data_IF_472134490185
#
_entry.id   IF_472134490185
#
_cell.length_a   1.000
_cell.length_b   1.000
_cell.length_c   1.000
_cell.angle_alpha   90.00
_cell.angle_beta   90.00
_cell.angle_gamma   90.00
#
_symmetry.space_group_name_H-M   'P 1'
#
loop_
_entity.id
_entity.type
_entity.pdbx_description
1 polymer ?
#
# COMPACT_ATOMS: atom_id res chain seq x y z
N UNK A 1 9.07 -3.58 -15.27
CA UNK A 1 9.51 -3.31 -14.15
C UNK A 1 8.41 -2.35 -13.30
N UNK A 2 7.82 -3.13 -12.64
CA UNK A 2 6.18 -2.73 -12.10
C UNK A 2 6.07 -2.65 -10.73
N UNK A 3 6.30 -1.53 -9.64
CA UNK A 3 6.16 -1.41 -8.36
C UNK A 3 5.22 -0.73 -7.84
N UNK A 4 4.73 -0.99 -7.06
CA UNK A 4 3.48 -0.38 -6.23
C UNK A 4 4.06 0.50 -4.75
N UNK A 5 3.74 1.58 -4.70
CA UNK A 5 3.68 1.70 -3.13
C UNK A 5 2.61 1.68 -1.64
N UNK A 6 2.68 1.29 -1.53
CA UNK A 6 1.40 1.50 -0.44
C UNK A 6 1.69 1.56 1.17
N UNK A 7 0.76 2.41 1.46
CA UNK A 7 0.79 2.87 2.55
C UNK A 7 -0.72 2.91 3.31
N UNK A 8 -1.31 2.63 4.15
CA UNK A 8 -2.67 1.73 4.92
C UNK A 8 -2.71 2.74 6.06
N UNK A 9 -4.12 3.08 5.76
CA UNK A 9 -4.86 4.00 7.12
C UNK A 9 -5.07 3.05 8.10
N UNK A 10 -4.41 4.17 8.98
CA UNK A 10 -3.79 3.60 10.60
C UNK A 10 -2.83 2.44 10.93
N UNK A 11 -1.76 2.37 10.04
CA UNK A 11 -0.74 1.91 10.39
C UNK A 11 0.50 3.02 10.05
N UNK A 12 1.29 2.88 10.39
CA UNK A 12 3.21 3.95 10.12
C UNK A 12 3.47 2.74 9.21
N UNK A 13 3.35 1.54 8.48
CA UNK A 13 4.44 0.87 7.70
C UNK A 13 3.83 1.34 6.44
N UNK A 14 5.07 1.13 5.93
CA UNK A 14 5.12 1.52 4.62
C UNK A 14 5.40 0.08 3.91
N UNK A 15 5.00 0.07 2.67
CA UNK A 15 5.16 -0.98 1.43
C UNK A 15 5.32 -1.31 0.48
N UNK A 16 6.08 -2.06 -0.58
CA UNK A 16 6.54 -1.61 -1.74
C UNK A 16 5.61 -3.34 -2.06
N UNK A 17 4.93 -3.44 -3.31
CA UNK A 17 4.72 -4.38 -3.80
C UNK A 17 5.79 -4.85 -5.30
N UNK A 18 6.55 -5.60 -5.44
CA UNK A 18 7.29 -5.99 -6.79
C UNK A 18 6.37 -6.56 -7.67
N UNK A 19 5.91 -6.29 -8.86
CA UNK A 19 5.24 -6.76 -9.37
C UNK A 19 5.74 -8.15 -10.16
N UNK A 20 6.91 -7.89 -10.65
CA UNK A 20 8.01 -8.77 -11.42
C UNK A 20 8.45 -9.68 -10.14
N UNK A 21 8.86 -9.41 -9.29
CA UNK A 21 9.17 -10.63 -8.16
C UNK A 21 8.14 -10.77 -7.40
N UNK A 22 6.81 -10.78 -7.48
CA UNK A 22 5.33 -11.26 -6.82
C UNK A 22 5.65 -10.91 -5.31
N UNK A 23 6.28 -10.17 -4.61
CA UNK A 23 6.87 -9.90 -3.25
C UNK A 23 5.88 -8.41 -2.85
N UNK A 24 5.63 -8.39 -1.88
CA UNK A 24 5.19 -7.57 -1.26
C UNK A 24 6.64 -7.41 0.15
N UNK A 25 7.07 -6.45 0.42
CA UNK A 25 8.37 -5.53 1.56
C UNK A 25 8.20 -4.71 1.83
N UNK A 26 8.19 -4.53 3.63
CA UNK A 26 8.07 -3.34 4.03
C UNK A 26 9.33 -2.66 3.84
N UNK A 27 8.91 -0.93 3.66
CA UNK A 27 10.45 0.08 3.88
C UNK A 27 10.37 0.35 5.27
N UNK A 28 11.52 0.25 5.84
CA UNK A 28 12.11 0.67 7.11
C UNK A 28 12.13 2.16 7.56
N UNK A 29 13.45 2.37 5.81
CA UNK A 29 13.57 4.26 5.78
C UNK A 29 13.63 4.57 4.64
N UNK A 30 11.86 5.10 4.26
CA UNK A 30 11.60 5.47 2.76
C UNK A 30 12.79 6.88 2.78
N UNK A 31 12.82 7.34 1.60
CA UNK A 31 14.04 8.47 1.90
C UNK A 31 13.52 9.70 0.09
N UNK A 32 13.82 10.35 0.29
CA UNK A 32 14.04 11.55 -0.85
C UNK A 32 12.01 11.73 -1.35
N UNK A 33 12.13 11.78 -2.21
CA UNK A 33 9.90 11.87 -2.44
C UNK A 33 9.44 11.13 -2.14
N UNK A 34 9.54 9.36 -1.93
CA UNK A 34 8.82 8.90 -1.34
C UNK A 34 8.68 9.03 0.63
N UNK A 35 9.17 9.59 1.07
CA UNK A 35 9.23 10.14 2.53
C UNK A 35 8.08 11.38 2.56
N UNK A 36 8.48 12.38 1.27
CA UNK A 36 7.45 13.26 1.56
C UNK A 36 5.87 12.47 1.04
N UNK A 37 5.71 11.45 -0.22
CA UNK A 37 4.56 10.85 -0.54
C UNK A 37 4.06 10.73 0.89
N UNK A 38 4.79 9.84 1.93
CA UNK A 38 4.19 9.16 2.93
C UNK A 38 3.60 9.71 3.86
N UNK A 39 4.60 11.08 4.06
CA UNK A 39 4.05 12.22 4.89
C UNK A 39 2.79 13.00 4.73
N UNK A 40 2.44 12.60 3.67
CA UNK A 40 0.75 13.35 3.01
C UNK A 40 0.22 12.01 3.29
N UNK A 41 0.96 11.13 3.21
CA UNK A 41 -0.47 9.34 3.88
C UNK A 41 -0.60 9.58 4.82
N UNK A 42 0.51 9.69 5.61
CA UNK A 42 0.25 10.04 7.59
C UNK A 42 -0.59 11.05 7.60
N UNK A 43 -0.70 11.99 6.84
CA UNK A 43 -1.56 13.47 7.07
C UNK A 43 -3.34 13.22 6.81
N UNK A 44 -3.23 11.83 6.47
CA UNK A 44 -5.09 11.54 6.38
C UNK A 44 -5.12 11.25 4.45
N UNK A 45 -4.51 11.89 3.41
CA UNK A 45 -4.44 11.87 2.41
C UNK A 45 -3.98 10.71 1.43
N UNK A 46 -4.93 10.79 0.85
CA UNK A 46 -5.52 9.03 0.06
C UNK A 46 -4.61 9.44 -1.56
N UNK A 47 -3.60 8.81 -2.00
CA UNK A 47 -3.06 9.22 -3.32
C UNK A 47 -2.87 8.01 -3.79
N UNK A 48 -3.92 7.44 -5.56
CA UNK A 48 -3.51 6.63 -5.69
C UNK A 48 -2.92 7.40 -7.64
N UNK A 49 -2.53 6.10 -7.97
CA UNK A 49 -1.91 6.28 -9.61
C UNK A 49 -1.42 5.52 -9.83
N UNK A 50 -2.15 5.01 -11.08
CA UNK A 50 -1.69 3.83 -12.25
C UNK A 50 -2.22 2.67 -11.42
N UNK A 51 -3.68 2.48 -10.74
CA UNK A 51 -3.86 0.96 -9.65
C UNK A 51 -5.36 1.26 -10.30
N UNK A 52 -5.97 0.39 -11.08
CA UNK A 52 -6.93 0.19 -11.28
C UNK A 52 -8.18 -0.07 -10.48
N UNK A 53 -7.63 -0.49 -9.27
CA UNK A 53 -8.44 -1.08 -7.82
C UNK A 53 -7.70 -1.03 -7.06
N UNK A 54 -7.97 -0.42 -5.59
CA UNK A 54 -7.78 -0.42 -4.11
C UNK A 54 -8.33 -0.42 -3.16
N UNK A 55 -8.65 -1.54 -2.54
CA UNK A 55 -9.21 -2.07 -1.45
C UNK A 55 -8.65 -2.09 -0.12
N UNK A 56 -8.77 -1.38 0.92
CA UNK A 56 -8.80 -1.87 2.38
C UNK A 56 -10.04 -2.80 2.63
N UNK A 57 -9.30 -4.02 3.37
CA UNK A 57 -9.97 -4.84 4.04
C UNK A 57 -9.65 -5.37 5.22
N UNK A 58 -10.09 -5.89 6.53
CA UNK A 58 -10.08 -5.80 8.04
C UNK A 58 -8.87 -7.16 7.90
N UNK A 59 -9.09 -7.70 7.29
CA UNK A 59 -8.13 -9.08 7.29
C UNK A 59 -7.66 -9.69 5.68
N UNK A 60 -6.21 -9.94 5.59
CA UNK A 60 -5.85 -10.93 4.47
C UNK A 60 -6.76 -12.50 4.70
N UNK A 61 -7.13 -12.80 5.71
CA UNK A 61 -7.95 -14.19 5.12
C UNK A 61 -9.38 -13.63 4.14
N UNK A 62 -10.23 -12.50 4.66
CA UNK A 62 -10.79 -12.40 3.73
C UNK A 62 -10.96 -12.05 2.36
N UNK A 63 -9.81 -11.18 2.08
CA UNK A 63 -8.97 -11.37 1.19
C UNK A 63 -9.05 -12.92 -0.22
N UNK A 64 -8.22 -14.00 0.87
CA UNK A 64 -8.09 -14.93 0.45
C UNK A 64 -9.65 -15.78 0.64
N UNK A 65 -10.69 -15.81 1.00
CA UNK A 65 -12.05 -16.31 0.68
C UNK A 65 -13.04 -15.62 0.13
N UNK A 66 -12.15 -14.88 -0.71
CA UNK A 66 -13.24 -14.40 -2.20
C UNK A 66 -14.32 -13.58 -1.53
N UNK A 67 -14.77 -13.28 -0.37
CA UNK A 67 -15.68 -12.48 0.52
C UNK A 67 -15.51 -11.46 0.62
N UNK A 68 -16.13 -10.45 -0.24
CA UNK A 68 -16.22 -9.07 0.23
C UNK A 68 -17.44 -8.35 0.49
N UNK A 69 -17.25 -8.08 1.50
CA UNK A 69 -18.47 -6.81 2.25
C UNK A 69 -17.97 -5.47 1.88
N UNK A 70 -18.60 -4.76 1.19
CA UNK A 70 -18.51 -3.46 0.97
C UNK A 70 -19.74 -2.55 1.80
#
# INVERSE_FOLDING_TARGET
>A
MAAVFIAIEGSSDIWVADLEGGTVSKIEDPSGKLAEINTLATGGITVIKGVKLAISVPSSDKVFSGHFEG
#
